data_IF_443649536142
#
_entry.id   IF_443649536142
#
_cell.length_a   1.000
_cell.length_b   1.000
_cell.length_c   1.000
_cell.angle_alpha   90.00
_cell.angle_beta   90.00
_cell.angle_gamma   90.00
#
_symmetry.space_group_name_H-M   'P 1'
#
loop_
_entity.id
_entity.type
_entity.pdbx_description
1 polymer ?
#
# COMPACT_ATOMS: atom_id res chain seq x y z
N UNK A 1 -1.41 18.85 -9.81
CA UNK A 1 -0.92 18.80 -11.07
C UNK A 1 -1.40 19.75 -12.60
N UNK A 2 -0.58 19.77 -13.65
CA UNK A 2 -0.54 20.48 -14.66
C UNK A 2 0.20 19.43 -15.77
N UNK A 3 -0.60 19.08 -17.05
CA UNK A 3 0.33 18.83 -17.61
C UNK A 3 0.36 19.61 -19.08
N UNK A 4 1.61 19.57 -19.50
CA UNK A 4 1.61 20.33 -20.70
C UNK A 4 1.95 19.52 -22.07
N UNK A 5 1.07 19.70 -23.00
CA UNK A 5 1.30 18.52 -24.70
C UNK A 5 0.90 19.55 -25.86
N UNK A 6 2.49 19.74 -26.41
CA UNK A 6 2.62 20.55 -27.09
C UNK A 6 1.42 20.44 -28.40
N UNK A 7 1.07 21.41 -29.03
CA UNK A 7 0.27 21.34 -30.49
C UNK A 7 1.45 21.39 -31.80
N UNK A 8 0.63 20.38 -32.51
CA UNK A 8 1.64 20.79 -33.86
C UNK A 8 1.88 21.53 -34.75
N UNK A 9 0.64 22.72 -34.62
CA UNK A 9 0.80 23.93 -35.08
C UNK A 9 1.04 25.12 -34.05
N UNK A 10 1.40 24.92 -33.11
CA UNK A 10 1.68 26.38 -31.40
C UNK A 10 3.19 26.18 -31.93
N UNK A 11 3.06 28.03 -31.63
CA UNK A 11 4.12 28.72 -31.96
C UNK A 11 4.99 28.43 -30.84
N UNK A 12 6.30 28.56 -31.13
CA UNK A 12 7.48 28.75 -29.29
C UNK A 12 7.11 29.35 -28.39
N UNK A 13 6.84 31.11 -28.86
CA UNK A 13 6.99 32.01 -28.62
C UNK A 13 5.62 31.93 -27.05
N UNK A 14 4.10 31.11 -27.77
CA UNK A 14 3.17 30.61 -27.06
C UNK A 14 3.56 29.98 -25.63
N UNK A 15 4.23 29.14 -26.00
CA UNK A 15 4.92 28.26 -24.78
C UNK A 15 5.96 28.93 -23.94
N UNK A 16 7.15 29.95 -24.04
CA UNK A 16 7.89 30.57 -23.60
C UNK A 16 7.12 31.87 -22.50
N UNK A 17 6.26 32.35 -23.77
CA UNK A 17 5.65 33.47 -22.37
C UNK A 17 4.80 32.63 -21.13
N UNK A 18 4.28 31.21 -21.59
CA UNK A 18 3.75 30.47 -20.10
C UNK A 18 4.84 30.16 -19.46
N UNK A 19 5.73 29.27 -19.65
CA UNK A 19 7.14 29.32 -18.92
C UNK A 19 7.56 30.04 -17.99
N UNK A 20 7.86 31.36 -18.78
CA UNK A 20 7.91 32.41 -18.16
C UNK A 20 7.51 33.17 -17.09
N UNK A 21 6.43 33.24 -17.03
CA UNK A 21 5.53 33.81 -16.06
C UNK A 21 5.43 32.49 -14.86
N UNK A 22 5.52 31.28 -15.10
CA UNK A 22 6.15 30.62 -13.66
C UNK A 22 7.82 30.61 -13.42
N UNK A 23 8.73 30.86 -14.31
CA UNK A 23 10.03 31.16 -13.80
C UNK A 23 10.32 29.37 -13.81
N UNK A 24 9.90 28.13 -14.99
CA UNK A 24 10.32 27.26 -14.79
C UNK A 24 11.71 27.16 -15.96
N UNK A 25 12.01 28.29 -16.85
CA UNK A 25 12.93 27.72 -17.83
C UNK A 25 11.90 28.53 -19.13
N UNK A 26 13.03 27.37 -20.29
CA UNK A 26 11.81 27.75 -21.63
C UNK A 26 12.35 26.56 -22.69
N UNK A 27 11.79 26.73 -23.45
CA UNK A 27 11.80 25.65 -25.32
C UNK A 27 12.47 26.57 -25.74
N UNK A 28 13.32 25.44 -26.53
CA UNK A 28 14.10 26.30 -27.59
C UNK A 28 13.43 25.66 -28.98
N UNK A 29 14.22 24.73 -29.87
CA UNK A 29 13.73 24.74 -31.42
C UNK A 29 12.75 23.56 -31.22
N UNK A 30 12.14 23.70 -32.45
CA UNK A 30 11.46 22.32 -32.80
C UNK A 30 12.49 21.14 -33.51
N UNK A 31 12.56 20.67 -33.31
CA UNK A 31 13.71 19.35 -34.03
C UNK A 31 12.46 18.40 -34.93
N UNK A 32 13.07 18.26 -35.90
CA UNK A 32 12.77 17.46 -36.91
C UNK A 32 13.69 16.02 -37.17
N UNK A 33 13.85 14.97 -35.89
CA UNK A 33 14.69 13.78 -36.23
C UNK A 33 13.28 13.14 -35.67
N UNK A 34 13.75 11.75 -36.30
CA UNK A 34 13.21 10.40 -36.13
C UNK A 34 13.92 9.50 -34.89
N UNK A 35 13.04 9.97 -33.53
CA UNK A 35 13.72 9.45 -32.27
C UNK A 35 13.09 8.65 -31.52
N UNK A 36 13.43 7.63 -30.63
CA UNK A 36 12.95 6.24 -30.07
C UNK A 36 12.93 7.16 -28.67
N UNK A 37 11.57 6.47 -27.95
CA UNK A 37 11.74 6.94 -26.22
C UNK A 37 12.04 5.50 -26.10
N UNK A 38 13.49 5.47 -25.27
CA UNK A 38 14.05 4.27 -24.84
C UNK A 38 14.54 4.02 -23.31
N UNK A 39 14.52 5.39 -22.70
CA UNK A 39 14.77 4.95 -21.62
C UNK A 39 13.75 5.53 -20.26
N UNK A 40 13.46 4.78 -19.59
CA UNK A 40 12.71 4.86 -18.62
C UNK A 40 13.11 5.14 -16.93
N UNK A 41 12.94 6.41 -16.25
CA UNK A 41 13.53 6.36 -15.19
C UNK A 41 12.98 5.81 -14.31
N UNK A 42 13.23 4.53 -13.77
CA UNK A 42 12.60 3.39 -12.93
C UNK A 42 13.14 4.15 -11.44
N UNK A 43 13.75 4.68 -11.08
CA UNK A 43 14.34 5.58 -10.07
C UNK A 43 13.35 6.78 -9.44
N UNK A 44 12.83 7.11 -10.65
CA UNK A 44 11.61 7.92 -10.19
C UNK A 44 11.18 7.57 -9.43
N UNK A 45 10.17 8.26 -8.12
CA UNK A 45 9.22 8.04 -7.37
C UNK A 45 8.11 7.68 -8.51
N UNK A 46 7.20 8.22 -9.69
CA UNK A 46 6.74 8.61 -10.42
C UNK A 46 6.00 7.02 -11.09
N UNK A 47 7.46 6.28 -11.44
CA UNK A 47 6.92 4.51 -11.89
C UNK A 47 7.42 3.49 -10.66
N UNK A 48 6.96 4.03 -9.36
CA UNK A 48 7.14 3.42 -8.62
C UNK A 48 6.04 2.53 -8.27
N UNK A 49 5.51 1.35 -8.09
CA UNK A 49 5.12 0.50 -8.21
C UNK A 49 4.18 0.23 -9.62
N UNK A 50 4.56 0.81 -10.59
CA UNK A 50 3.99 0.92 -12.14
C UNK A 50 4.52 -0.52 -12.97
N UNK A 51 5.87 -1.20 -12.47
CA UNK A 51 6.35 -2.20 -13.07
C UNK A 51 6.78 -2.86 -11.90
N UNK A 52 6.48 -4.72 -11.82
CA UNK A 52 7.20 -5.21 -11.38
C UNK A 52 8.48 -5.56 -11.02
N UNK A 53 9.29 -5.18 -12.59
CA UNK A 53 10.63 -5.31 -13.24
C UNK A 53 11.18 -4.29 -14.19
N UNK A 54 12.08 -4.20 -14.49
CA UNK A 54 12.98 -3.17 -15.23
C UNK A 54 12.46 -3.77 -16.59
N UNK A 55 11.41 -3.60 -17.44
CA UNK A 55 11.27 -3.91 -18.94
C UNK A 55 12.39 -3.59 -19.61
N UNK A 56 13.32 -4.42 -20.40
CA UNK A 56 14.35 -3.75 -21.61
C UNK A 56 13.51 -4.39 -22.43
N UNK A 57 12.48 -5.22 -23.21
CA UNK A 57 12.41 -5.18 -24.30
C UNK A 57 10.58 -5.06 -24.64
N UNK A 58 10.39 -3.49 -25.04
CA UNK A 58 9.10 -3.46 -25.82
C UNK A 58 9.68 -2.60 -26.44
N UNK A 59 8.39 -2.57 -27.61
CA UNK A 59 8.35 -1.44 -28.50
C UNK A 59 8.79 -0.33 -28.31
N UNK A 60 9.49 0.61 -28.27
CA UNK A 60 9.68 1.59 -28.55
C UNK A 60 9.08 3.05 -29.17
N UNK A 61 8.30 3.75 -28.75
CA UNK A 61 7.63 4.83 -29.61
C UNK A 61 8.59 5.25 -30.01
N UNK A 62 7.83 5.70 -31.13
CA UNK A 62 9.40 7.15 -32.16
C UNK A 62 7.96 8.12 -32.27
N UNK A 63 8.89 8.75 -32.31
CA UNK A 63 8.80 10.04 -32.41
C UNK A 63 9.24 11.18 -33.29
N UNK A 64 8.43 11.81 -34.37
CA UNK A 64 9.01 12.26 -35.67
C UNK A 64 9.46 13.82 -35.55
N UNK A 65 9.16 14.60 -34.85
CA UNK A 65 9.61 15.86 -34.26
C UNK A 65 9.24 16.15 -32.26
N UNK A 66 10.14 16.91 -32.29
CA UNK A 66 9.90 17.20 -30.69
C UNK A 66 11.05 18.40 -30.60
N UNK A 67 10.35 19.43 -29.30
CA UNK A 67 10.95 20.37 -28.66
C UNK A 67 12.22 20.05 -27.56
N UNK A 68 13.11 20.55 -27.94
CA UNK A 68 14.30 21.01 -26.82
C UNK A 68 13.92 22.01 -25.66
N UNK A 69 14.04 21.33 -24.64
CA UNK A 69 13.33 22.29 -23.61
C UNK A 69 14.62 22.33 -22.42
N UNK A 70 14.79 23.72 -21.94
CA UNK A 70 15.84 23.72 -20.73
C UNK A 70 15.03 24.35 -19.84
N UNK A 71 14.68 23.97 -18.15
CA UNK A 71 13.84 23.85 -17.50
C UNK A 71 14.77 23.40 -16.36
N UNK A 72 14.58 24.24 -14.82
CA UNK A 72 15.34 24.40 -13.94
C UNK A 72 14.48 23.53 -12.86
N UNK A 73 15.41 22.81 -12.30
CA UNK A 73 15.33 21.41 -11.73
C UNK A 73 14.35 20.27 -11.76
N UNK A 74 14.16 20.45 -13.33
CA UNK A 74 13.52 19.11 -13.78
C UNK A 74 13.98 17.69 -14.05
N UNK A 75 13.17 16.94 -13.48
CA UNK A 75 12.92 15.42 -13.32
C UNK A 75 13.01 15.23 -14.61
N UNK A 76 13.78 13.61 -15.12
CA UNK A 76 13.31 13.42 -16.40
C UNK A 76 12.63 11.93 -15.92
N UNK A 77 11.32 11.46 -17.05
CA UNK A 77 10.88 10.22 -16.30
C UNK A 77 11.05 9.44 -17.60
N UNK A 78 10.97 9.88 -18.94
CA UNK A 78 11.10 9.05 -19.59
C UNK A 78 12.06 10.39 -20.90
N UNK A 79 13.09 9.23 -21.75
CA UNK A 79 14.26 9.83 -22.46
C UNK A 79 14.15 8.97 -23.85
N UNK A 80 14.65 10.21 -24.59
CA UNK A 80 14.69 9.52 -26.06
C UNK A 80 16.25 8.67 -26.41
N UNK A 81 16.24 7.85 -27.13
CA UNK A 81 17.46 7.53 -27.46
C UNK A 81 19.25 8.28 -27.08
N UNK A 82 18.80 9.21 -27.80
CA UNK A 82 19.74 10.69 -27.62
C UNK A 82 19.97 11.36 -26.47
N UNK A 83 19.38 10.57 -25.06
CA UNK A 83 18.96 11.24 -24.02
C UNK A 83 18.73 12.43 -23.41
N UNK A 84 18.13 12.74 -24.43
CA UNK A 84 16.92 14.27 -23.99
C UNK A 84 15.96 13.37 -23.74
N UNK A 85 15.14 14.10 -22.79
CA UNK A 85 14.05 14.27 -22.04
C UNK A 85 12.88 13.76 -23.20
N UNK A 86 11.82 12.74 -22.59
CA UNK A 86 10.51 13.27 -23.60
C UNK A 86 9.65 13.63 -22.36
N UNK A 87 9.91 13.12 -21.57
CA UNK A 87 8.61 13.55 -20.36
C UNK A 87 9.42 14.31 -19.18
N UNK A 88 9.65 15.47 -18.83
CA UNK A 88 10.03 15.76 -17.35
C UNK A 88 8.51 16.36 -16.57
N UNK A 89 9.35 16.30 -15.80
CA UNK A 89 8.38 16.73 -14.08
C UNK A 89 9.40 18.16 -13.80
N UNK A 90 8.53 19.00 -13.09
CA UNK A 90 9.01 20.22 -12.50
C UNK A 90 8.36 20.45 -10.95
N UNK A 91 9.11 20.85 -10.11
CA UNK A 91 8.05 21.30 -8.90
C UNK A 91 7.56 22.64 -9.23
N UNK A 92 6.78 23.52 -8.77
CA UNK A 92 6.06 24.63 -8.97
C UNK A 92 5.24 24.90 -7.87
N UNK A 93 5.74 25.62 -6.55
CA UNK A 93 4.92 25.82 -5.30
C UNK A 93 4.69 24.29 -5.17
N UNK A 94 3.34 24.11 -4.81
CA UNK A 94 2.88 22.96 -4.00
C UNK A 94 2.03 22.24 -5.02
N UNK A 95 2.93 22.41 -6.35
CA UNK A 95 1.83 21.39 -7.47
C UNK A 95 3.11 20.69 -8.57
N UNK A 96 3.30 20.39 -9.19
CA UNK A 96 3.56 19.47 -10.19
C UNK A 96 3.50 19.87 -11.59
N UNK A 97 4.20 19.90 -12.71
CA UNK A 97 3.79 20.40 -14.04
C UNK A 97 4.87 19.23 -14.59
N UNK A 98 3.95 18.86 -15.58
CA UNK A 98 4.30 17.66 -16.51
C UNK A 98 4.47 18.18 -18.01
N UNK A 99 5.85 18.54 -18.40
CA UNK A 99 5.98 18.50 -19.46
C UNK A 99 6.38 17.32 -20.84
N UNK A 100 5.90 17.14 -21.84
CA UNK A 100 5.88 16.37 -22.93
C UNK A 100 6.56 17.12 -24.41
N UNK A 101 7.90 16.89 -24.39
CA UNK A 101 8.29 17.28 -25.28
C UNK A 101 7.86 17.46 -26.61
N UNK A 102 6.63 16.75 -26.91
CA UNK A 102 6.14 16.39 -28.14
C UNK A 102 4.94 16.04 -28.38
N UNK A 103 4.48 16.98 -29.39
CA UNK A 103 2.77 16.73 -29.95
C UNK A 103 2.64 14.72 -30.55
N UNK A 104 1.07 14.84 -29.53
CA UNK A 104 1.21 13.20 -29.30
C UNK A 104 0.60 12.76 -30.45
N UNK A 105 0.18 13.27 -31.44
CA UNK A 105 -0.86 12.78 -32.79
C UNK A 105 -0.02 11.80 -33.75
N UNK A 106 -1.08 11.13 -34.17
CA UNK A 106 -0.75 9.84 -34.54
C UNK A 106 -0.24 10.01 -35.75
N UNK A 107 -0.04 11.62 -36.32
CA UNK A 107 1.01 11.94 -37.74
C UNK A 107 2.45 12.18 -36.89
N UNK A 108 2.48 12.39 -35.93
CA UNK A 108 3.98 13.02 -35.66
C UNK A 108 4.28 11.95 -34.59
N UNK A 109 3.54 11.00 -33.48
CA UNK A 109 3.70 9.96 -32.61
C UNK A 109 3.34 8.83 -32.36
N UNK A 110 3.73 7.82 -32.09
CA UNK A 110 3.15 6.23 -31.67
C UNK A 110 2.95 6.21 -30.24
N UNK A 111 3.23 7.22 -29.75
CA UNK A 111 3.38 6.92 -28.14
C UNK A 111 1.90 6.54 -27.37
N UNK A 112 1.00 7.35 -27.63
CA UNK A 112 -0.52 6.80 -27.29
C UNK A 112 -0.91 5.60 -27.45
N UNK A 113 -0.30 4.92 -28.97
CA UNK A 113 -0.68 3.42 -29.28
C UNK A 113 0.47 2.72 -28.15
N UNK A 114 1.10 3.10 -27.72
CA UNK A 114 2.19 2.14 -26.91
C UNK A 114 1.98 1.72 -25.35
N UNK A 115 2.21 0.67 -24.87
CA UNK A 115 2.37 0.17 -23.47
C UNK A 115 2.21 1.46 -22.40
N UNK A 116 3.20 2.23 -22.93
CA UNK A 116 3.86 3.14 -21.91
C UNK A 116 2.69 4.64 -21.59
N UNK A 117 1.92 4.20 -22.61
CA UNK A 117 0.22 5.41 -22.09
C UNK A 117 -0.30 5.23 -20.95
N UNK A 118 -0.46 4.00 -20.85
CA UNK A 118 -1.55 3.79 -19.50
C UNK A 118 -0.79 4.09 -18.31
N UNK A 119 0.37 3.93 -18.03
CA UNK A 119 0.51 3.92 -16.71
C UNK A 119 1.00 5.67 -16.63
N UNK A 120 1.83 6.23 -17.12
CA UNK A 120 2.15 7.14 -17.57
C UNK A 120 0.88 8.36 -17.35
N UNK A 121 -0.07 8.01 -17.93
CA UNK A 121 -1.21 9.02 -18.17
C UNK A 121 -2.33 8.88 -16.83
N UNK A 122 -2.30 7.73 -16.09
CA UNK A 122 -2.62 7.47 -15.20
C UNK A 122 -2.24 7.52 -13.81
N UNK A 123 -0.72 7.65 -13.62
CA UNK A 123 0.44 8.45 -12.79
C UNK A 123 0.03 9.74 -12.57
N UNK A 124 -0.22 10.47 -13.73
CA UNK A 124 -0.07 12.22 -14.27
C UNK A 124 -2.25 12.20 -13.12
N UNK A 125 -2.89 11.51 -13.18
CA UNK A 125 -4.09 11.70 -12.76
C UNK A 125 -4.44 11.19 -10.92
N UNK A 126 -3.17 10.03 -10.55
CA UNK A 126 -2.93 9.67 -9.30
C UNK A 126 -2.45 10.78 -8.67
N UNK A 127 -1.20 11.15 -8.98
CA UNK A 127 0.04 12.11 -8.11
C UNK A 127 -0.70 13.60 -8.05
N UNK A 128 -1.97 13.83 -9.34
CA UNK A 128 -2.87 14.98 -8.94
C UNK A 128 -3.87 15.12 -8.26
N UNK A 129 -4.24 13.93 -7.69
CA UNK A 129 -5.28 13.47 -6.44
C UNK A 129 -4.65 13.55 -5.58
N UNK A 130 -4.20 14.33 -4.81
CA UNK A 130 -3.77 14.44 -3.42
C UNK A 130 -5.14 14.39 -2.29
N UNK A 131 -5.48 12.87 -2.44
CA UNK A 131 -6.49 12.56 -0.87
C UNK A 131 -5.76 12.69 0.16
N UNK A 132 -6.48 13.84 1.09
CA UNK A 132 -5.97 13.65 2.21
C UNK A 132 -6.41 11.94 2.67
N UNK A 133 -5.77 11.52 3.97
CA UNK A 133 -6.01 10.47 4.87
C UNK A 133 -7.50 10.89 5.55
N UNK A 134 -8.59 10.10 5.29
CA UNK A 134 -9.37 10.22 5.58
C UNK A 134 -9.53 10.17 7.31
N UNK A 135 -8.58 9.53 8.06
CA UNK A 135 -8.40 9.73 9.98
C UNK A 135 -7.07 9.15 9.90
N UNK A 136 -6.14 9.43 10.82
CA UNK A 136 -4.59 8.85 11.42
C UNK A 136 -5.04 7.63 12.29
N UNK A 137 -4.60 6.41 12.74
CA UNK A 137 -4.87 5.47 13.51
C UNK A 137 -4.33 5.74 15.31
N UNK A 138 -4.80 5.53 15.94
CA UNK A 138 -4.47 6.11 17.40
C UNK A 138 -3.23 4.70 17.72
N UNK A 139 -2.45 5.15 18.46
CA UNK A 139 -1.36 4.39 18.72
C UNK A 139 -0.45 4.14 17.80
N UNK A 140 -0.74 4.25 16.32
CA UNK A 140 0.23 3.89 15.54
C UNK A 140 1.07 4.61 14.99
N UNK A 141 2.54 4.66 14.57
CA UNK A 141 3.08 5.82 14.01
C UNK A 141 2.38 6.57 12.70
N UNK A 142 2.27 7.52 13.18
CA UNK A 142 1.38 8.05 11.71
C UNK A 142 2.40 9.51 11.05
N UNK A 143 2.79 9.44 9.55
CA UNK A 143 3.33 10.25 9.39
C UNK A 143 2.70 11.59 8.80
N UNK A 144 2.22 12.80 9.06
CA UNK A 144 1.63 14.26 8.29
C UNK A 144 2.10 14.64 7.80
N UNK A 145 2.26 14.73 6.52
CA UNK A 145 2.86 16.31 5.53
C UNK A 145 1.74 17.48 5.38
N UNK A 146 2.32 18.54 6.10
CA UNK A 146 1.81 20.06 6.52
C UNK A 146 2.36 20.77 5.61
N UNK A 147 1.44 21.27 4.61
CA UNK A 147 2.10 22.31 3.29
C UNK A 147 2.80 23.64 3.87
N UNK A 148 3.68 23.45 4.80
CA UNK A 148 4.00 24.82 5.59
C UNK A 148 5.76 24.81 6.12
N UNK A 149 5.81 26.03 5.58
CA UNK A 149 7.23 26.00 5.79
C UNK A 149 7.59 26.61 7.04
N UNK A 150 8.41 25.95 8.39
CA UNK A 150 8.81 26.69 9.55
C UNK A 150 9.93 27.37 9.63
N UNK A 151 9.91 28.79 9.77
CA UNK A 151 11.82 29.43 10.31
C UNK A 151 11.92 28.71 11.87
N UNK A 152 13.13 29.52 11.90
CA UNK A 152 14.32 28.65 13.09
C UNK A 152 13.66 28.03 14.12
N UNK A 153 12.88 28.85 14.51
CA UNK A 153 11.85 29.17 16.05
C UNK A 153 10.61 28.76 16.30
N UNK A 154 10.20 27.97 15.36
CA UNK A 154 8.48 27.86 14.54
C UNK A 154 8.90 26.67 14.56
N UNK A 155 7.39 26.20 15.45
CA UNK A 155 6.72 24.88 15.39
C UNK A 155 5.26 24.84 15.65
N UNK A 156 4.84 23.24 14.69
CA UNK A 156 3.15 23.29 14.27
C UNK A 156 3.17 22.40 16.28
N UNK A 157 1.79 22.46 16.64
CA UNK A 157 1.44 22.43 17.94
C UNK A 157 0.27 21.27 17.17
N UNK A 158 -0.56 20.44 17.31
CA UNK A 158 -1.69 19.68 17.66
C UNK A 158 -2.75 19.78 18.65
N UNK A 159 -3.56 20.69 18.22
CA UNK A 159 -4.83 20.74 19.47
C UNK A 159 -6.13 20.21 19.30
N UNK A 160 -7.14 19.97 19.94
CA UNK A 160 -8.11 19.98 20.04
C UNK A 160 -8.80 20.59 21.12
N UNK A 161 -10.73 20.83 21.69
CA UNK A 161 -11.10 21.86 22.51
C UNK A 161 -10.08 21.61 24.18
N UNK A 162 -9.87 20.32 24.06
CA UNK A 162 -9.70 19.83 25.74
C UNK A 162 -7.88 19.37 25.93
N UNK A 163 -6.88 19.31 24.38
CA UNK A 163 -6.29 18.72 24.87
C UNK A 163 -5.15 19.55 23.42
N UNK A 164 -3.71 19.82 23.97
CA UNK A 164 -2.45 20.56 23.08
C UNK A 164 -1.36 19.45 23.21
N UNK A 165 -0.61 19.68 22.52
CA UNK A 165 0.36 18.54 21.95
C UNK A 165 1.13 19.18 20.90
N UNK A 166 2.75 18.93 21.05
CA UNK A 166 4.07 19.11 19.77
C UNK A 166 4.46 17.72 19.49
N UNK A 167 4.18 17.63 18.27
CA UNK A 167 4.51 15.86 17.67
C UNK A 167 6.02 16.05 17.13
N UNK A 168 6.76 15.52 16.69
CA UNK A 168 7.69 15.35 16.53
C UNK A 168 7.95 15.69 15.22
N UNK A 169 8.53 16.83 14.22
CA UNK A 169 8.72 17.55 13.38
C UNK A 169 10.02 17.75 12.94
N UNK A 170 9.71 16.91 11.68
CA UNK A 170 10.86 17.04 10.63
C UNK A 170 10.56 18.34 9.03
N UNK A 171 11.35 19.63 9.11
CA UNK A 171 11.33 20.32 8.41
C UNK A 171 12.19 20.27 6.83
N UNK A 172 10.84 20.39 6.04
CA UNK A 172 11.66 20.50 4.38
C UNK A 172 11.20 22.04 3.91
N UNK A 173 12.00 21.95 2.76
CA UNK A 173 11.70 23.71 2.30
C UNK A 173 10.10 23.83 2.07
N UNK A 174 9.54 23.24 1.84
CA UNK A 174 8.31 23.20 0.88
C UNK A 174 7.08 22.84 2.06
N UNK A 175 7.29 22.35 3.46
CA UNK A 175 6.58 21.39 4.16
C UNK A 175 7.30 21.19 5.58
N UNK A 176 6.37 20.68 6.52
CA UNK A 176 6.72 19.88 7.44
C UNK A 176 6.40 18.95 7.86
N UNK A 177 6.76 17.61 7.71
CA UNK A 177 6.22 16.26 8.09
C UNK A 177 6.21 16.27 10.19
N UNK A 178 4.99 15.83 10.13
CA UNK A 178 4.58 15.36 11.84
C UNK A 178 4.67 14.26 12.00
N UNK A 179 5.47 13.39 13.33
CA UNK A 179 5.26 12.08 13.22
C UNK A 179 3.99 11.91 14.75
N UNK A 180 3.78 11.48 14.92
CA UNK A 180 2.81 11.17 15.90
C UNK A 180 2.49 9.70 16.33
N UNK A 181 2.32 9.23 17.75
CA UNK A 181 2.61 7.65 17.88
C UNK A 181 1.89 7.67 19.23
N UNK A 182 2.09 8.27 20.52
CA UNK A 182 1.51 7.86 21.37
C UNK A 182 0.43 8.99 21.75
N UNK A 183 0.29 10.18 20.82
CA UNK A 183 -0.62 11.47 21.01
C UNK A 183 -0.90 11.53 19.56
N UNK A 184 -2.36 11.72 19.08
CA UNK A 184 -3.72 11.45 20.34
C UNK A 184 -3.56 10.31 20.74
N UNK A 185 -4.68 10.72 22.68
CA UNK A 185 -5.17 9.08 23.04
C UNK A 185 -6.72 8.84 22.65
N UNK A 186 -7.67 10.17 22.20
CA UNK A 186 -8.98 10.11 22.01
C UNK A 186 -8.60 10.43 20.82
N UNK A 187 -10.33 9.63 20.04
CA UNK A 187 -10.60 9.96 18.84
C UNK A 187 -11.08 11.34 18.53
N UNK A 188 -10.98 12.19 17.51
CA UNK A 188 -11.78 13.16 17.24
C UNK A 188 -11.05 14.08 16.07
N UNK A 189 -11.52 15.20 15.61
CA UNK A 189 -10.79 16.22 14.73
C UNK A 189 -9.99 17.30 15.81
N UNK A 190 -8.75 17.04 15.47
CA UNK A 190 -7.39 17.88 15.61
C UNK A 190 -7.35 18.99 14.67
N UNK A 191 -6.73 20.20 15.05
CA UNK A 191 -6.31 21.66 14.29
C UNK A 191 -5.33 21.10 14.34
N UNK A 192 -3.93 21.86 13.40
CA UNK A 192 -2.89 21.67 12.89
C UNK A 192 -2.65 23.50 13.61
N UNK A 193 -1.61 23.79 14.32
CA UNK A 193 -1.79 25.21 14.33
C UNK A 193 0.07 25.53 14.16
N UNK A 194 -0.08 26.78 13.87
CA UNK A 194 1.36 28.13 13.88
C UNK A 194 1.05 29.04 14.63
N UNK A 195 1.56 29.44 15.24
CA UNK A 195 1.57 30.54 15.96
C UNK A 195 -0.42 31.19 16.36
N UNK A 196 -0.95 30.51 17.17
CA UNK A 196 -2.46 30.17 17.11
C UNK A 196 -3.16 30.48 16.00
N UNK A 197 -2.47 30.34 14.88
CA UNK A 197 -3.13 30.30 13.94
C UNK A 197 -3.70 28.49 12.99
N UNK A 198 -4.59 28.53 12.86
CA UNK A 198 -5.20 26.67 12.47
C UNK A 198 -4.71 27.14 10.94
N UNK A 199 -4.06 25.86 10.64
CA UNK A 199 -3.43 25.33 8.69
C UNK A 199 -4.18 24.50 8.77
N UNK A 200 -4.88 23.71 9.32
CA UNK A 200 -5.32 22.21 8.62
C UNK A 200 -5.83 21.18 9.73
N UNK A 201 -7.00 20.42 9.74
CA UNK A 201 -7.60 19.79 10.70
C UNK A 201 -7.71 18.69 9.97
N UNK A 202 -7.24 17.44 10.93
CA UNK A 202 -6.93 16.13 10.88
C UNK A 202 -8.06 15.34 11.86
N UNK A 203 -7.87 14.22 11.31
CA UNK A 203 -9.10 13.19 12.30
C UNK A 203 -7.96 12.16 12.60
N UNK A 204 -8.24 11.79 13.63
CA UNK A 204 -7.87 10.60 14.50
C UNK A 204 -8.85 9.39 14.97
N UNK A 205 -8.92 8.22 14.50
CA UNK A 205 -9.92 7.26 14.91
C UNK A 205 -9.13 6.03 15.49
N UNK A 206 -9.56 5.16 16.48
CA UNK A 206 -9.07 4.20 16.78
C UNK A 206 -8.53 2.85 15.01
N UNK A 207 -8.15 1.77 15.63
CA UNK A 207 -7.65 1.03 14.33
C UNK A 207 -8.83 0.26 14.21
N UNK A 208 -9.38 -0.25 13.27
CA UNK A 208 -10.65 -0.96 12.74
C UNK A 208 -9.74 -2.46 12.91
N UNK A 209 -9.24 -2.56 13.18
CA UNK A 209 -8.88 -4.60 13.33
C UNK A 209 -9.48 -4.89 14.71
N UNK A 210 -10.36 -4.32 15.30
CA UNK A 210 -11.42 -4.76 16.14
C UNK A 210 -12.26 -5.33 15.66
N UNK A 211 -13.01 -4.42 14.39
CA UNK A 211 -14.09 -4.90 13.92
C UNK A 211 -13.95 -5.75 12.12
N UNK A 212 -12.79 -6.32 12.16
CA UNK A 212 -12.67 -6.86 11.71
C UNK A 212 -12.57 -8.68 11.99
N UNK A 213 -13.95 -9.18 11.63
CA UNK A 213 -14.22 -10.47 11.48
C UNK A 213 -13.32 -11.80 10.96
N UNK A 214 -12.18 -11.78 11.38
CA UNK A 214 -11.36 -13.03 10.89
C UNK A 214 -11.10 -13.64 12.26
N UNK A 215 -12.12 -15.07 11.40
CA UNK A 215 -12.76 -16.13 12.54
C UNK A 215 -11.07 -16.74 12.59
N UNK A 216 -10.53 -17.60 13.63
CA UNK A 216 -9.33 -18.18 13.66
C UNK A 216 -9.93 -19.85 13.29
N UNK A 217 -9.13 -20.16 12.34
CA UNK A 217 -9.57 -21.52 11.84
C UNK A 217 -8.87 -22.66 12.21
N UNK A 218 -9.48 -23.06 13.94
CA UNK A 218 -9.02 -23.52 14.68
C UNK A 218 -8.59 -25.06 13.89
N UNK A 219 -9.15 -25.73 12.89
CA UNK A 219 -9.12 -26.79 12.46
C UNK A 219 -7.74 -27.50 11.80
N UNK A 220 -7.77 -26.51 11.36
CA UNK A 220 -5.77 -25.18 10.43
C UNK A 220 -4.94 -25.45 11.72
N UNK A 221 -4.94 -24.81 12.98
CA UNK A 221 -4.34 -24.75 14.20
C UNK A 221 -3.61 -26.44 14.77
N UNK A 222 -4.84 -26.85 14.24
CA UNK A 222 -4.62 -28.25 15.50
C UNK A 222 -4.34 -29.24 14.07
N UNK A 223 -3.68 -29.08 12.95
CA UNK A 223 -3.46 -30.22 12.28
C UNK A 223 -2.43 -30.26 12.52
N UNK A 224 -1.52 -31.57 13.32
CA UNK A 224 -0.32 -31.54 13.90
C UNK A 224 -0.34 -31.54 14.96
N UNK A 225 -0.75 -31.75 15.58
CA UNK A 225 -0.74 -31.56 17.07
C UNK A 225 -1.77 -32.81 17.94
N UNK A 226 -0.99 -33.57 17.99
CA UNK A 226 -1.27 -34.89 18.87
C UNK A 226 -2.85 -34.81 19.88
N UNK A 227 -2.15 -33.88 20.76
CA UNK A 227 -2.94 -33.62 22.30
C UNK A 227 -4.23 -32.88 21.99
N UNK A 228 -4.53 -32.07 20.89
CA UNK A 228 -5.51 -31.11 20.60
C UNK A 228 -6.34 -31.90 19.92
N UNK A 229 -7.65 -32.21 20.45
CA UNK A 229 -8.96 -32.33 19.88
C UNK A 229 -9.89 -31.58 19.40
N UNK A 230 -10.23 -31.26 17.91
CA UNK A 230 -11.03 -30.35 17.34
C UNK A 230 -12.82 -31.22 17.81
N UNK A 231 -13.61 -30.56 18.63
CA UNK A 231 -15.10 -31.17 18.33
C UNK A 231 -16.01 -30.05 18.16
N UNK A 232 -16.83 -30.64 17.18
CA UNK A 232 -17.92 -29.05 16.63
C UNK A 232 -19.34 -28.86 17.99
N UNK A 233 -19.19 -30.21 18.67
CA UNK A 233 -20.15 -30.00 20.06
C UNK A 233 -19.70 -30.64 21.07
N UNK A 234 -20.40 -30.03 22.32
CA UNK A 234 -20.33 -30.78 24.02
C UNK A 234 -20.37 -32.33 23.93
N UNK A 235 -21.47 -32.38 23.86
CA UNK A 235 -22.32 -33.32 23.19
C UNK A 235 -21.37 -34.57 23.22
N UNK A 236 -20.49 -34.39 21.75
CA UNK A 236 -19.33 -35.67 21.39
C UNK A 236 -18.54 -35.67 22.43
N UNK A 237 -17.70 -34.62 23.13
CA UNK A 237 -16.74 -34.58 23.88
C UNK A 237 -17.48 -35.43 24.53
N UNK A 238 -17.88 -34.85 25.54
CA UNK A 238 -18.55 -35.84 26.92
C UNK A 238 -18.84 -37.02 26.29
N UNK A 239 -19.62 -37.81 25.18
CA UNK A 239 -19.95 -39.30 25.06
C UNK A 239 -18.65 -39.81 24.57
N UNK A 240 -17.24 -39.41 23.99
CA UNK A 240 -16.36 -40.13 24.24
C UNK A 240 -15.33 -39.97 25.46
N UNK A 241 -15.41 -39.08 26.20
CA UNK A 241 -15.37 -39.19 27.46
C UNK A 241 -15.89 -40.43 28.34
N UNK A 242 -17.09 -40.66 28.27
CA UNK A 242 -17.66 -41.84 28.81
C UNK A 242 -17.61 -43.08 28.45
N UNK A 243 -17.34 -43.32 27.42
CA UNK A 243 -16.95 -44.62 26.27
C UNK A 243 -15.96 -44.75 26.63
N UNK A 244 -14.65 -43.62 27.12
CA UNK A 244 -13.13 -44.07 27.44
C UNK A 244 -13.11 -44.41 28.59
N UNK A 245 -14.07 -44.12 29.41
CA UNK A 245 -13.89 -44.56 31.18
C UNK A 245 -15.03 -45.26 31.75
N UNK A 246 -15.58 -46.30 30.30
CA UNK A 246 -16.77 -47.26 30.83
C UNK A 246 -15.69 -48.08 31.06
N UNK A 247 -15.81 -48.66 32.50
CA UNK A 247 -15.55 -49.54 33.15
C UNK A 247 -15.98 -51.01 32.88
N UNK A 248 -15.12 -51.95 32.19
CA UNK A 248 -15.37 -52.88 31.36
C UNK A 248 -15.85 -54.43 33.17
N UNK A 249 -16.80 -54.45 33.30
CA UNK A 249 -17.03 -55.22 34.45
C UNK A 249 -16.90 -56.78 34.01
N UNK A 250 -15.78 -57.16 34.27
CA UNK A 250 -15.19 -58.78 33.66
C UNK A 250 -15.68 -59.81 34.94
N UNK A 251 -16.68 -59.57 35.58
CA UNK A 251 -16.97 -60.34 37.01
C UNK A 251 -18.07 -61.58 35.93
N UNK A 252 -18.56 -61.44 35.68
CA UNK A 252 -19.14 -61.92 34.59
C UNK A 252 -18.35 -62.81 34.06
N UNK A 253 -16.96 -62.97 33.21
CA UNK A 253 -16.37 -63.56 32.62
C UNK A 253 -15.93 -64.52 34.03
N UNK A 254 -15.44 -63.85 34.43
CA UNK A 254 -14.87 -64.83 35.63
C UNK A 254 -15.73 -65.91 36.15
N UNK A 255 -17.68 -65.67 36.37
CA UNK A 255 -18.37 -66.17 36.52
C UNK A 255 -18.51 -67.58 35.96
N UNK A 256 -18.73 -67.07 34.53
CA UNK A 256 -18.70 -68.24 33.86
C UNK A 256 -17.71 -69.41 33.53
N UNK A 257 -16.62 -68.81 34.06
CA UNK A 257 -15.12 -69.90 34.05
C UNK A 257 -15.37 -70.70 35.12
N UNK A 258 -15.84 -70.46 36.48
CA UNK A 258 -15.86 -70.93 37.71
C UNK A 258 -17.23 -71.72 37.59
N UNK A 259 -18.20 -71.76 37.03
CA UNK A 259 -19.27 -72.40 36.40
C UNK A 259 -18.45 -73.58 35.48
N UNK A 260 -17.97 -73.28 34.14
CA UNK A 260 -17.07 -73.96 33.31
C UNK A 260 -16.00 -75.01 34.34
N UNK A 261 -15.12 -74.92 35.27
CA UNK A 261 -14.39 -75.72 35.80
C UNK A 261 -15.67 -76.27 37.33
N UNK A 262 -16.29 -76.23 37.63
CA UNK A 262 -17.08 -76.94 38.45
C UNK A 262 -17.66 -78.32 37.43
N UNK A 263 -18.31 -77.54 36.24
CA UNK A 263 -18.61 -78.81 35.50
C UNK A 263 -17.53 -79.52 35.22
N UNK A 264 -16.74 -79.21 34.80
CA UNK A 264 -15.47 -79.91 34.54
C UNK A 264 -14.97 -81.12 35.99
N UNK A 265 -15.16 -80.81 36.63
CA UNK A 265 -14.76 -81.71 38.22
C UNK A 265 -16.30 -82.59 38.35
N UNK A 266 -17.02 -81.72 38.27
CA UNK A 266 -17.96 -83.16 38.25
C UNK A 266 -17.86 -83.90 37.31
N UNK A 267 -17.65 -83.39 36.35
CA UNK A 267 -17.61 -84.96 35.06
C UNK A 267 -16.17 -85.08 35.21
N UNK A 268 -15.33 -85.16 35.67
CA UNK A 268 -13.83 -85.97 35.89
C UNK A 268 -14.57 -86.47 37.34
N UNK A 269 -15.23 -86.55 38.08
CA UNK A 269 -15.79 -87.39 39.03
C UNK A 269 -16.76 -88.19 39.22
N UNK A 270 -17.53 -88.23 38.06
CA UNK A 270 -18.23 -89.28 37.21
C UNK A 270 -17.76 -90.25 35.80
N UNK A 271 -16.93 -89.98 35.49
CA UNK A 271 -16.48 -90.86 34.54
C UNK A 271 -14.73 -91.11 35.00
N UNK A 272 -13.87 -90.78 35.76
CA UNK A 272 -12.77 -91.31 36.03
C UNK A 272 -13.25 -91.22 37.74
N UNK A 273 -14.21 -92.95 37.98
CA UNK A 273 -13.95 -93.49 39.18
C UNK A 273 -12.29 -94.48 39.32
N UNK A 274 -12.18 -94.09 40.58
CA UNK A 274 -10.16 -95.32 40.66
C UNK A 274 -10.93 -96.77 40.79
#
# INVERSE_FOLDING_TARGET
SLVVIPNTNSTLSTYNSFFNKINVGSISNKLRDSLKITNINFKNPFFKNVFSKSVQNFQYPIVKSHYRSSFNEASSLLDFENKQPFIQQLSIKNGSLFWIASPLDNGNSNFTSSPLVVPVFYNFGKLSAKYPKPFYTIGAINFIDIATALNKDEVLTIKDNTSSFIPLQQQFSTKTTLETKENPSKQGLYTVVKNNTAIEKIAYNYSPSESELSFLNIKNKIKGNKNLHYSESIATVLQKNIEKNKVTWLWKWFLALAIVSLLFEILILKFFKP
#
